data_IF_911061570911
#
_entry.id   IF_911061570911
#
_cell.length_a   1.000
_cell.length_b   1.000
_cell.length_c   1.000
_cell.angle_alpha   90.00
_cell.angle_beta   90.00
_cell.angle_gamma   90.00
#
_symmetry.space_group_name_H-M   'P 1'
#
loop_
_entity.id
_entity.type
_entity.pdbx_description
1 polymer ?
#
# COMPACT_ATOMS: atom_id res chain seq x y z
N UNK A 1 -14.47 8.62 5.00
CA UNK A 1 -13.92 7.48 5.63
C UNK A 1 -13.57 7.01 4.09
N UNK A 2 -12.47 7.38 4.03
CA UNK A 2 -11.75 7.00 2.31
C UNK A 2 -11.12 5.90 2.39
N UNK A 3 -11.49 4.62 1.61
CA UNK A 3 -10.92 3.39 1.35
C UNK A 3 -10.27 3.58 0.71
N UNK A 4 -9.01 2.61 0.93
CA UNK A 4 -7.75 3.03 0.16
C UNK A 4 -8.01 2.65 -1.79
N UNK A 5 -7.38 3.55 -2.37
CA UNK A 5 -7.89 3.64 -3.95
C UNK A 5 -6.98 2.02 -4.06
N UNK A 6 -7.55 1.10 -4.39
CA UNK A 6 -7.28 -0.36 -5.36
C UNK A 6 -6.50 -0.07 -6.40
N UNK A 7 -5.54 -0.36 -6.94
CA UNK A 7 -4.72 -0.41 -7.88
C UNK A 7 -5.60 -1.24 -8.85
N UNK A 8 -5.89 -0.93 -10.27
CA UNK A 8 -6.24 -1.94 -11.12
C UNK A 8 -5.06 -3.41 -11.07
N UNK A 9 -6.12 -4.25 -11.30
CA UNK A 9 -5.20 -5.54 -11.12
C UNK A 9 -3.41 -5.82 -12.13
N UNK A 10 -2.43 -5.96 -11.67
CA UNK A 10 -1.30 -6.06 -12.26
C UNK A 10 -0.38 -4.69 -12.33
N UNK A 11 -0.94 -4.04 -11.30
CA UNK A 11 -0.44 -2.19 -11.87
C UNK A 11 1.19 -2.83 -11.08
N UNK A 12 1.60 -3.68 -9.87
CA UNK A 12 2.84 -3.89 -9.72
C UNK A 12 3.68 -3.90 -11.14
N UNK A 13 3.65 -4.64 -12.08
CA UNK A 13 3.89 -4.53 -13.31
C UNK A 13 4.59 -3.61 -13.97
N UNK A 14 3.83 -2.36 -13.65
CA UNK A 14 4.06 -1.55 -14.95
C UNK A 14 4.52 0.01 -13.97
N UNK A 15 4.14 0.16 -12.90
CA UNK A 15 3.72 1.12 -11.28
C UNK A 15 5.31 1.17 -10.50
N UNK A 16 5.42 1.76 -10.62
CA UNK A 16 6.50 1.72 -9.31
C UNK A 16 6.32 0.79 -7.81
N UNK A 17 6.66 0.19 -7.59
CA UNK A 17 6.53 -0.82 -6.23
C UNK A 17 7.22 0.30 -5.70
N UNK A 18 6.52 0.47 -4.23
CA UNK A 18 6.98 0.87 -2.78
C UNK A 18 7.58 -0.71 -2.07
N UNK A 19 8.79 -0.86 -1.88
CA UNK A 19 9.33 -1.89 -1.37
C UNK A 19 8.78 -1.53 0.50
N UNK A 20 9.53 -0.67 0.85
CA UNK A 20 8.82 -0.80 2.06
C UNK A 20 7.62 -0.82 2.77
N UNK A 21 6.95 0.02 2.03
CA UNK A 21 5.25 -0.25 2.23
C UNK A 21 5.10 -1.71 2.01
N UNK A 22 5.33 -2.39 1.21
CA UNK A 22 4.72 -3.94 0.43
C UNK A 22 5.33 -4.54 1.45
N UNK A 23 6.76 -4.64 2.08
CA UNK A 23 6.90 -5.28 3.14
C UNK A 23 6.45 -4.85 4.69
N UNK A 24 5.72 -3.88 4.92
CA UNK A 24 4.59 -3.37 5.99
C UNK A 24 3.08 -4.45 5.94
N UNK A 25 2.70 -3.81 4.42
CA UNK A 25 1.80 -4.72 3.99
C UNK A 25 1.81 -6.32 3.88
N UNK A 26 2.21 -7.04 3.87
CA UNK A 26 3.30 -8.24 4.27
C UNK A 26 2.52 -8.41 5.41
N UNK A 27 4.03 -7.87 6.55
CA UNK A 27 3.75 -8.27 7.86
C UNK A 27 2.05 -8.20 8.78
N UNK A 28 1.71 -7.19 8.04
CA UNK A 28 0.54 -6.68 8.37
C UNK A 28 -0.57 -7.39 8.26
N UNK A 29 -0.50 -8.06 6.86
CA UNK A 29 -1.33 -9.50 6.68
C UNK A 29 -0.89 -10.88 7.32
N UNK A 30 0.05 -11.09 7.52
CA UNK A 30 0.43 -12.31 8.36
C UNK A 30 0.09 -11.96 9.70
N UNK A 31 0.09 -11.16 10.24
CA UNK A 31 0.03 -10.12 11.93
C UNK A 31 -1.69 -11.05 11.72
N UNK A 32 -2.37 -10.59 10.76
CA UNK A 32 -3.89 -9.86 11.45
C UNK A 32 -4.89 -10.87 10.11
N UNK A 33 -3.77 -11.85 9.77
CA UNK A 33 -4.70 -12.22 8.00
C UNK A 33 -5.64 -11.57 7.13
N UNK A 34 -5.24 -10.39 7.44
CA UNK A 34 -6.52 -9.27 6.55
C UNK A 34 -5.39 -8.44 6.06
N UNK A 35 -5.69 -8.01 4.98
CA UNK A 35 -5.12 -6.72 4.09
C UNK A 35 -5.59 -5.63 5.20
N UNK A 36 -5.06 -4.38 5.47
CA UNK A 36 -5.40 -2.93 5.91
C UNK A 36 -6.20 -2.11 4.72
N UNK A 37 -7.19 -1.66 5.47
CA UNK A 37 -8.30 -1.06 4.64
C UNK A 37 -7.73 0.15 4.38
N UNK A 38 -6.72 0.62 4.89
CA UNK A 38 -5.97 1.86 4.86
C UNK A 38 -4.62 2.18 5.12
N UNK A 39 -3.94 2.80 4.74
CA UNK A 39 -2.01 3.03 4.83
C UNK A 39 -1.88 3.12 6.75
N UNK A 40 -3.44 3.98 6.83
CA UNK A 40 -3.08 4.73 8.14
C UNK A 40 -3.50 3.53 9.08
N UNK A 41 -4.12 2.34 8.96
CA UNK A 41 -3.55 0.87 9.58
C UNK A 41 -2.17 0.60 9.73
N UNK A 42 -1.60 0.41 8.62
CA UNK A 42 -0.44 0.28 8.86
C UNK A 42 0.74 1.18 9.88
N UNK A 43 0.32 2.49 10.25
CA UNK A 43 1.23 3.78 11.00
C UNK A 43 0.31 3.16 12.66
N UNK A 44 -0.79 3.16 12.55
CA UNK A 44 -1.69 3.29 13.64
C UNK A 44 -0.83 1.38 14.30
N UNK A 45 -0.96 0.20 13.34
CA UNK A 45 -0.41 -0.99 13.63
C UNK A 45 0.97 -0.96 14.01
N UNK A 46 1.64 0.27 13.94
CA UNK A 46 3.18 0.63 14.00
C UNK A 46 4.37 0.02 13.28
N UNK A 47 3.72 -0.89 12.19
CA UNK A 47 4.40 -1.26 11.17
C UNK A 47 5.32 -0.53 10.25
N UNK A 48 4.58 0.81 10.18
CA UNK A 48 5.60 2.09 9.31
C UNK A 48 5.27 2.69 10.49
N UNK A 49 6.88 3.64 10.64
CA UNK A 49 6.53 4.94 11.85
C UNK A 49 5.38 5.89 11.43
N UNK A 50 5.93 5.97 9.93
CA UNK A 50 4.79 6.99 9.15
C UNK A 50 4.32 6.66 7.64
N UNK A 51 3.38 6.89 6.99
CA UNK A 51 3.24 7.32 5.49
C UNK A 51 4.45 7.76 4.87
N UNK A 52 4.92 7.26 4.08
CA UNK A 52 5.92 7.93 3.28
C UNK A 52 4.75 9.10 2.89
N UNK A 53 5.69 10.55 1.93
CA UNK A 53 4.77 11.23 1.19
C UNK A 53 4.91 10.63 -0.20
N UNK A 54 3.97 10.87 -1.37
CA UNK A 54 3.98 10.23 -1.99
C UNK A 54 4.59 11.25 -3.50
N UNK A 55 5.38 10.88 -4.54
CA UNK A 55 5.78 11.95 -5.50
C UNK A 55 4.67 12.47 -5.78
N UNK A 56 5.21 13.87 -5.81
CA UNK A 56 4.08 14.81 -6.77
C UNK A 56 3.35 14.02 -7.94
N UNK A 57 2.26 14.39 -7.85
CA UNK A 57 0.80 14.09 -8.96
C UNK A 57 0.86 12.37 -8.70
N UNK A 58 1.62 11.35 -7.78
CA UNK A 58 1.20 10.16 -7.97
C UNK A 58 0.84 10.09 -6.27
N UNK A 59 0.50 8.85 -6.18
CA UNK A 59 -0.95 8.44 -4.76
C UNK A 59 -0.36 6.85 -4.62
N UNK A 60 0.01 6.46 -3.41
CA UNK A 60 0.23 5.30 -2.99
C UNK A 60 -1.62 4.38 -3.62
N UNK A 61 -1.13 3.28 -4.09
CA UNK A 61 -2.28 2.05 -3.99
C UNK A 61 -2.31 1.28 -3.87
N UNK A 62 -3.00 -0.09 -3.29
CA UNK A 62 -2.44 -1.30 -3.17
C UNK A 62 -2.86 -2.57 -4.11
N UNK A 63 -2.21 -3.11 -4.88
CA UNK A 63 -2.39 -4.19 -5.88
C UNK A 63 -2.39 -5.62 -4.84
N UNK A 64 -4.03 -5.63 -4.41
CA UNK A 64 -4.75 -7.05 -3.93
C UNK A 64 -4.04 -8.23 -4.54
N UNK A 65 -4.57 -8.63 -6.06
CA UNK A 65 -3.61 -9.45 -6.56
C UNK A 65 -2.45 -10.20 -6.65
N UNK A 66 -1.52 -9.02 -6.06
CA UNK A 66 0.24 -9.23 -6.00
C UNK A 66 0.78 -8.78 -4.40
N UNK A 67 -0.77 -8.38 -3.86
CA UNK A 67 -0.32 -7.85 -2.65
C UNK A 67 0.77 -6.75 -2.40
N UNK A 68 0.89 -6.26 -3.22
CA UNK A 68 1.77 -5.29 -3.39
C UNK A 68 1.59 -3.31 -3.60
N UNK A 69 2.22 -2.38 -3.15
CA UNK A 69 2.55 -1.31 -3.04
C UNK A 69 2.76 -0.41 -4.16
N UNK A 70 1.73 0.27 -5.09
CA UNK A 70 2.33 0.76 -6.07
C UNK A 70 1.50 2.02 -5.71
N UNK A 71 2.33 2.86 -6.88
CA UNK A 71 2.01 4.36 -6.69
C UNK A 71 1.61 4.80 -8.36
N UNK A 72 0.50 4.78 -7.76
CA UNK A 72 -0.70 4.96 -9.48
C UNK A 72 -1.00 7.23 -8.72
N UNK A 73 -0.21 7.45 -10.79
CA UNK A 73 -0.48 8.57 -10.97
C UNK A 73 -0.82 8.78 -11.84
N UNK A 74 -1.45 9.97 -12.58
CA UNK A 74 -1.96 10.32 -14.03
C UNK A 74 -1.13 9.82 -14.62
#
# INVERSE_FOLDING_TARGET
MDSLPTAPPHSSKTSQVDRPLTEALHYFFEANNRMPKDFSELVRAKFIPAMPTPPAGKRYAIDRPNMQVVLIGP
#
